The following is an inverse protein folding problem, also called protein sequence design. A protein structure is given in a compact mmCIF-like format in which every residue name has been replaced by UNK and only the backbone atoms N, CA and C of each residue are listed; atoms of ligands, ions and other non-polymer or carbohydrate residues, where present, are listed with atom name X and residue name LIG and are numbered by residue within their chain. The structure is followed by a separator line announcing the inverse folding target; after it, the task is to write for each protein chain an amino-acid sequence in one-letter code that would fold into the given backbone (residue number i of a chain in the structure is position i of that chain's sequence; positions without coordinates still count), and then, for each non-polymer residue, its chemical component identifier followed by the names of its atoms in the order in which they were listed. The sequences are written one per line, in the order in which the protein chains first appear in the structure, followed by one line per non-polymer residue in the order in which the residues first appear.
data_IF_704552846442
#
_entry.id   IF_704552846442
#
_cell.length_a   1.000
_cell.length_b   1.000
_cell.length_c   1.000
_cell.angle_alpha   90.00
_cell.angle_beta   90.00
_cell.angle_gamma   90.00
#
_symmetry.space_group_name_H-M   'P 1'
#
loop_
_entity.id
_entity.type
_entity.pdbx_description
1 polymer ?
#
# COMPACT_ATOMS: atom_id res chain seq x y z
N UNK A 1 -10.53 22.58 -8.69
CA UNK A 1 -9.74 21.75 -8.30
C UNK A 1 -9.44 20.56 -9.31
N UNK A 2 -8.20 20.04 -10.30
CA UNK A 2 -8.16 19.68 -11.30
C UNK A 2 -7.65 18.49 -10.72
N UNK A 3 -8.40 17.31 -11.12
CA UNK A 3 -8.07 15.78 -10.35
C UNK A 3 -6.57 15.21 -11.76
N UNK A 4 -5.56 14.64 -11.25
CA UNK A 4 -5.24 14.62 -12.31
C UNK A 4 -5.93 12.90 -12.50
N UNK A 5 -5.82 12.75 -13.94
CA UNK A 5 -6.54 11.34 -13.87
C UNK A 5 -5.42 10.50 -14.82
N UNK A 6 -4.69 9.59 -13.74
CA UNK A 6 -3.92 9.25 -14.59
C UNK A 6 -4.21 7.49 -15.11
N UNK A 7 -4.31 7.48 -16.34
CA UNK A 7 -5.02 6.12 -16.85
C UNK A 7 -3.97 5.16 -17.11
N UNK A 8 -4.23 4.03 -16.24
CA UNK A 8 -2.81 2.85 -16.46
C UNK A 8 -3.48 2.10 -17.04
N UNK A 9 -3.46 2.08 -18.50
CA UNK A 9 -3.91 0.79 -19.56
C UNK A 9 -4.09 -0.68 -19.46
N UNK A 10 -2.90 -1.18 -18.67
CA UNK A 10 -2.44 -2.55 -18.08
C UNK A 10 -2.67 -1.94 -16.82
N UNK A 11 -3.96 -3.17 -16.27
CA UNK A 11 -4.18 -3.19 -14.97
C UNK A 11 -2.89 -3.20 -13.78
N UNK A 12 -3.08 -2.46 -12.82
CA UNK A 12 -1.88 -2.80 -11.89
C UNK A 12 -1.69 -3.54 -11.47
N UNK A 13 -0.17 -3.94 -10.98
CA UNK A 13 0.52 -4.98 -10.64
C UNK A 13 0.46 -4.98 -9.25
N UNK A 14 -0.14 -5.60 -8.46
CA UNK A 14 0.25 -6.58 -6.80
C UNK A 14 2.17 -6.01 -7.04
N UNK A 15 2.39 -5.26 -5.64
CA UNK A 15 3.92 -5.46 -5.26
C UNK A 15 4.16 -5.60 -3.36
N UNK A 16 5.13 -5.96 -3.39
CA UNK A 16 5.38 -6.36 -1.93
C UNK A 16 6.32 -4.64 -0.95
N UNK A 17 6.17 -4.49 -0.21
CA UNK A 17 5.93 -3.43 0.83
C UNK A 17 6.58 -3.60 2.03
N UNK A 18 7.17 -3.61 3.24
CA UNK A 18 7.30 -2.97 4.32
C UNK A 18 7.64 -1.48 5.25
N UNK A 19 6.70 -1.43 6.22
CA UNK A 19 7.09 -0.62 6.64
C UNK A 19 7.95 -0.70 7.68
N UNK A 20 8.67 0.89 7.75
CA UNK A 20 10.07 0.94 8.35
C UNK A 20 10.33 2.97 9.00
N UNK A 21 10.35 3.06 10.31
CA UNK A 21 10.68 4.17 10.53
C UNK A 21 11.39 5.29 9.63
N UNK A 22 11.12 6.10 9.58
CA UNK A 22 11.72 7.59 8.56
C UNK A 22 12.85 7.52 8.80
N UNK A 23 13.95 7.25 7.40
CA UNK A 23 12.79 7.28 6.24
C UNK A 23 12.50 6.38 5.26
N UNK A 24 11.78 5.65 5.77
CA UNK A 24 11.39 4.13 5.66
C UNK A 24 9.41 4.48 5.18
N UNK A 25 9.10 3.63 4.85
CA UNK A 25 7.55 3.53 4.57
C UNK A 25 7.07 3.47 5.47
N UNK A 26 6.12 4.60 5.58
CA UNK A 26 5.34 5.42 6.66
C UNK A 26 4.08 3.72 6.97
N UNK A 27 4.06 3.80 8.61
CA UNK A 27 3.19 2.75 8.36
C UNK A 27 1.67 3.46 8.81
N UNK A 28 1.38 4.92 8.47
CA UNK A 28 0.25 5.54 8.10
C UNK A 28 -0.51 5.85 6.67
N UNK A 29 0.59 5.24 6.26
CA UNK A 29 -0.37 5.10 4.37
C UNK A 29 -0.03 3.34 3.93
N UNK A 30 -0.09 2.68 5.32
CA UNK A 30 -0.02 0.59 4.68
C UNK A 30 -1.66 0.96 4.50
N UNK A 31 -2.69 1.13 5.48
CA UNK A 31 -4.26 1.07 4.81
C UNK A 31 -4.95 1.49 3.64
N UNK A 32 -3.91 2.30 3.15
CA UNK A 32 -4.54 2.64 1.79
C UNK A 32 -3.99 2.33 0.70
N UNK A 33 -2.51 1.54 0.85
CA UNK A 33 -1.67 0.88 0.05
C UNK A 33 -2.09 -0.57 0.03
N UNK A 34 -2.83 -1.19 1.41
CA UNK A 34 -3.95 -2.59 1.18
C UNK A 34 -4.91 -2.40 0.16
N UNK A 35 -5.58 -1.11 0.29
CA UNK A 35 -7.01 -0.93 -0.37
C UNK A 35 -7.11 -0.76 -2.02
N UNK A 36 -5.76 -0.32 -2.45
CA UNK A 36 -5.09 0.00 -3.89
C UNK A 36 -4.95 -1.78 -4.10
N UNK A 37 -4.07 -2.68 -3.50
CA UNK A 37 -3.44 -3.82 -3.79
C UNK A 37 -4.53 -4.67 -3.93
N UNK A 38 -5.84 -4.58 -3.20
CA UNK A 38 -7.49 -5.34 -3.24
C UNK A 38 -7.33 -5.08 -4.89
N UNK A 39 -7.04 -4.10 -5.94
CA UNK A 39 -7.30 -3.76 -6.97
C UNK A 39 -6.64 -3.98 -7.82
N UNK A 40 -5.45 -4.71 -7.48
CA UNK A 40 -4.53 -4.95 -8.44
C UNK A 40 -4.42 -6.39 -8.84
N UNK A 41 -3.62 -7.10 -10.10
CA UNK A 41 -3.66 -8.55 -10.54
C UNK A 41 -1.96 -9.09 -10.01
N UNK A 42 -2.53 -10.10 -9.48
CA UNK A 42 -1.37 -10.95 -8.82
C UNK A 42 -1.62 -11.07 -7.09
N UNK A 43 -0.38 -11.48 -6.62
CA UNK A 43 0.04 -11.19 -4.87
C UNK A 43 0.84 -10.05 -4.41
N UNK A 44 0.38 -9.66 -3.02
CA UNK A 44 1.32 -8.89 -2.65
C UNK A 44 1.31 -9.04 -1.09
N UNK A 45 2.33 -8.88 -0.67
CA UNK A 45 3.14 -8.91 0.54
C UNK A 45 3.20 -7.88 1.59
N UNK A 46 3.12 -7.62 2.33
CA UNK A 46 2.50 -6.40 3.33
C UNK A 46 3.59 -6.67 4.93
N UNK A 47 4.47 -6.12 4.77
CA UNK A 47 5.21 -6.72 6.12
C UNK A 47 4.87 -5.51 6.98
N UNK A 48 4.32 -5.41 8.44
CA UNK A 48 3.89 -4.27 9.57
C UNK A 48 5.14 -4.69 10.27
N UNK A 49 6.20 -3.65 10.23
CA UNK A 49 7.71 -3.94 11.15
C UNK A 49 7.61 -2.84 12.19
N UNK A 50 6.75 -1.64 12.37
CA UNK A 50 6.72 -0.51 13.36
C UNK A 50 5.77 -0.64 14.06
N UNK A 51 4.07 -0.89 14.32
CA UNK A 51 3.32 -1.53 14.99
C UNK A 51 3.03 -2.61 14.75
N UNK A 52 2.75 -3.65 15.63
CA UNK A 52 2.63 -4.78 15.76
C UNK A 52 1.13 -4.92 15.93
N UNK A 53 0.03 -4.04 16.93
CA UNK A 53 -0.90 -3.71 16.78
C UNK A 53 -1.72 -2.96 16.45
N UNK A 54 -1.53 -2.67 14.93
CA UNK A 54 -2.36 -1.61 13.89
C UNK A 54 -3.24 -2.69 13.26
N UNK A 55 -3.31 -3.95 13.04
CA UNK A 55 -4.30 -4.96 12.81
C UNK A 55 -5.58 -4.90 13.96
N UNK A 56 -5.86 -4.55 15.07
CA UNK A 56 -6.69 -5.46 16.31
C UNK A 56 -7.65 -4.21 16.32
N UNK A 57 -8.31 -3.70 15.17
CA UNK A 57 -9.72 -2.33 15.58
C UNK A 57 -10.45 -2.87 14.23
#
# INVERSE_FOLDING_TARGET
VSALKSRHSAGLRGFDFKTCPYPGFPTDLQPQFMALLCTCNGSSLVEESVFESRMTH
#
